data_IF_616376296191
#
_entry.id   IF_616376296191
#
_cell.length_a   1.000
_cell.length_b   1.000
_cell.length_c   1.000
_cell.angle_alpha   90.00
_cell.angle_beta   90.00
_cell.angle_gamma   90.00
#
_symmetry.space_group_name_H-M   'P 1'
#
loop_
_entity.id
_entity.type
_entity.pdbx_description
1 polymer ?
#
# COMPACT_ATOMS: atom_id res chain seq x y z
N UNK A 1 -11.16 11.40 -5.36
CA UNK A 1 -10.74 10.50 -4.97
C UNK A 1 -9.09 9.65 -5.46
N UNK A 2 -8.65 8.35 -4.43
CA UNK A 2 -7.54 8.29 -5.04
C UNK A 2 -7.68 6.77 -5.86
N UNK A 3 -6.68 6.91 -6.72
CA UNK A 3 -7.09 5.73 -7.94
C UNK A 3 -6.64 4.43 -7.02
N UNK A 4 -5.55 4.88 -5.65
CA UNK A 4 -5.38 3.62 -5.27
C UNK A 4 -6.09 3.20 -3.96
N UNK A 5 -7.39 3.51 -4.15
CA UNK A 5 -8.41 3.70 -2.96
C UNK A 5 -8.74 1.89 -2.74
N UNK A 6 -8.93 1.58 -3.55
CA UNK A 6 -8.91 -0.15 -3.46
C UNK A 6 -8.17 -0.65 -2.85
N UNK A 7 -6.82 -0.38 -3.29
CA UNK A 7 -5.91 -0.69 -1.93
C UNK A 7 -5.45 -0.46 -0.95
N UNK A 8 -5.97 0.55 -0.60
CA UNK A 8 -5.74 1.14 0.89
C UNK A 8 -7.01 0.35 1.58
N UNK A 9 -8.26 0.02 0.83
CA UNK A 9 -9.04 -0.39 1.79
C UNK A 9 -9.08 -1.84 1.71
N UNK A 10 -7.94 -2.56 0.57
CA UNK A 10 -7.12 -3.66 1.15
C UNK A 10 -6.72 -4.18 2.58
N UNK A 11 -5.81 -2.76 2.13
CA UNK A 11 -4.22 -2.82 3.27
C UNK A 11 -4.91 -2.36 4.32
N UNK A 12 -6.01 -1.92 5.12
CA UNK A 12 -6.97 -1.00 6.21
C UNK A 12 -7.68 -2.70 6.51
N UNK A 13 -7.91 -3.62 6.04
CA UNK A 13 -9.26 -4.59 6.44
C UNK A 13 -8.49 -5.89 7.23
N UNK A 14 -6.76 -6.00 6.66
CA UNK A 14 -5.77 -6.69 7.20
C UNK A 14 -5.49 -6.50 8.65
N UNK A 15 -5.76 -7.67 9.53
CA UNK A 15 -5.83 -7.61 10.94
C UNK A 15 -4.06 -7.66 11.75
N UNK A 16 -3.27 -8.24 10.51
CA UNK A 16 -1.90 -8.11 10.81
C UNK A 16 -0.94 -7.25 10.94
N UNK A 17 -0.29 -6.88 12.21
CA UNK A 17 0.35 -5.40 12.25
C UNK A 17 0.82 -5.14 11.28
N UNK A 18 1.69 -5.96 10.04
CA UNK A 18 2.71 -5.62 8.94
C UNK A 18 2.03 -6.78 7.90
N UNK A 19 2.11 -6.13 6.86
CA UNK A 19 1.66 -6.29 5.08
C UNK A 19 2.48 -6.37 4.28
N UNK A 20 3.33 -7.38 3.61
CA UNK A 20 4.28 -7.30 2.64
C UNK A 20 3.04 -7.69 1.06
N UNK A 21 3.47 -6.96 0.41
CA UNK A 21 2.64 -7.38 -1.19
C UNK A 21 3.32 -6.86 -2.54
N UNK A 22 3.26 -7.70 -2.94
CA UNK A 22 4.48 -7.31 -4.22
C UNK A 22 3.87 -6.67 -5.26
N UNK A 23 4.77 -6.10 -6.08
CA UNK A 23 3.68 -5.19 -7.35
C UNK A 23 2.40 -5.97 -8.21
N UNK A 24 3.16 -7.04 -8.21
CA UNK A 24 1.99 -7.88 -9.13
C UNK A 24 0.84 -7.92 -8.05
N UNK A 25 0.44 -7.87 -7.06
CA UNK A 25 -0.55 -8.21 -5.92
C UNK A 25 -1.32 -7.00 -5.66
N UNK A 26 -0.33 -5.69 -5.91
CA UNK A 26 -0.67 -4.28 -5.60
C UNK A 26 -1.43 -4.26 -7.20
N UNK A 27 -0.57 -4.08 -8.39
CA UNK A 27 -1.50 -4.00 -9.53
C UNK A 27 -2.72 -4.65 -9.61
N UNK A 28 -2.60 -6.13 -8.94
CA UNK A 28 -3.96 -6.84 -9.01
C UNK A 28 -5.06 -6.29 -7.77
N UNK A 29 -4.99 -5.60 -6.95
CA UNK A 29 -5.62 -5.33 -6.21
C UNK A 29 -6.47 -3.86 -6.35
N UNK A 30 -5.17 -3.05 -6.35
CA UNK A 30 -5.70 -1.76 -7.55
C UNK A 30 -6.03 -1.59 -8.83
N UNK A 31 -5.89 -2.33 -9.60
CA UNK A 31 -6.47 -2.95 -11.17
C UNK A 31 -5.66 -1.65 -11.84
N UNK A 32 -4.64 -1.17 -10.98
CA UNK A 32 -3.35 -0.31 -12.27
C UNK A 32 -2.08 -0.58 -11.65
N UNK A 33 -1.37 -0.30 -12.79
CA UNK A 33 0.24 -0.95 -12.04
C UNK A 33 0.69 0.54 -11.34
N UNK A 34 1.78 0.02 -10.66
CA UNK A 34 2.13 0.73 -9.54
C UNK A 34 3.32 2.03 -10.52
N UNK A 35 3.10 3.13 -9.94
CA UNK A 35 4.18 3.88 -10.67
C UNK A 35 4.61 5.55 -10.01
N UNK A 36 5.10 6.35 -10.33
CA UNK A 36 5.90 7.76 -9.79
C UNK A 36 4.92 8.26 -8.92
N UNK A 37 3.07 8.27 -9.00
CA UNK A 37 2.28 8.93 -8.05
C UNK A 37 1.83 8.06 -6.77
N UNK A 38 2.45 6.74 -7.19
CA UNK A 38 2.11 6.17 -5.74
C UNK A 38 3.29 6.68 -4.73
N UNK A 39 4.01 7.09 -4.73
CA UNK A 39 4.52 7.85 -3.97
C UNK A 39 4.49 9.29 -3.42
N UNK A 40 3.36 9.73 -3.96
CA UNK A 40 2.36 10.62 -3.36
C UNK A 40 1.17 10.54 -2.76
N UNK A 41 0.80 9.07 -3.18
CA UNK A 41 -0.64 9.18 -3.20
C UNK A 41 -0.51 8.22 -1.61
N UNK A 42 0.74 7.14 -0.93
CA UNK A 42 0.81 6.63 -0.51
C UNK A 42 0.87 7.43 1.49
N UNK A 43 0.42 8.94 1.02
CA UNK A 43 0.13 9.55 2.36
C UNK A 43 -1.36 9.78 2.73
N UNK A 44 -1.88 8.89 1.93
CA UNK A 44 -3.36 8.87 2.05
C UNK A 44 -3.88 7.86 2.93
N UNK A 45 -2.73 6.87 2.80
CA UNK A 45 -2.88 5.73 3.32
C UNK A 45 -2.68 5.99 5.14
N UNK A 46 -1.98 6.99 5.60
CA UNK A 46 -1.78 7.23 6.80
C UNK A 46 -3.00 7.39 7.46
N UNK A 47 -4.28 7.90 6.72
CA UNK A 47 -5.72 8.43 7.36
C UNK A 47 -6.50 6.92 7.50
N UNK A 48 -5.94 5.68 7.27
CA UNK A 48 -6.26 4.70 7.20
C UNK A 48 -5.67 4.04 8.21
N UNK A 49 -4.99 4.29 9.14
CA UNK A 49 -3.94 3.82 10.43
C UNK A 49 -2.47 3.03 10.13
N UNK A 50 -2.08 3.22 8.53
CA UNK A 50 -1.49 2.24 8.24
C UNK A 50 0.12 3.26 7.72
N UNK A 51 1.04 2.88 7.15
CA UNK A 51 2.20 3.44 6.63
C UNK A 51 2.59 2.41 5.86
N UNK A 52 3.48 2.96 4.75
CA UNK A 52 4.29 2.46 3.31
C UNK A 52 5.83 2.35 4.34
N UNK A 53 6.31 1.57 4.43
CA UNK A 53 7.65 1.64 5.45
C UNK A 53 8.50 1.22 4.69
N UNK A 54 8.78 0.71 3.26
CA UNK A 54 9.63 0.24 2.71
C UNK A 54 8.72 -0.14 1.09
N UNK A 55 9.71 -0.02 0.22
CA UNK A 55 9.83 -0.14 -1.06
C UNK A 55 11.11 -0.74 -1.60
N UNK A 56 10.68 -1.80 -1.65
CA UNK A 56 12.36 -2.67 -2.56
C UNK A 56 11.67 -2.82 -4.36
N UNK A 57 12.79 -2.11 -4.57
CA UNK A 57 12.53 -2.19 -6.26
C UNK A 57 13.09 -3.35 -6.70
N UNK A 58 14.25 -3.54 -6.22
CA UNK A 58 14.91 -5.00 -6.21
C UNK A 58 14.20 -6.33 -6.26
N UNK A 59 12.94 -6.54 -5.16
CA UNK A 59 12.19 -7.49 -5.26
C UNK A 59 10.94 -7.32 -5.26
N UNK A 60 10.82 -6.04 -6.09
CA UNK A 60 9.26 -5.66 -6.42
C UNK A 60 8.33 -5.93 -5.14
N UNK A 61 8.85 -5.25 -4.25
CA UNK A 61 7.96 -5.45 -3.34
C UNK A 61 7.64 -4.22 -2.48
N UNK A 62 6.48 -4.05 -1.46
CA UNK A 62 6.32 -2.74 -0.50
C UNK A 62 5.53 -3.71 0.70
N UNK A 63 6.16 -2.71 1.50
CA UNK A 63 6.16 -3.09 2.83
C UNK A 63 5.40 -2.09 3.90
N UNK A 64 4.29 -2.60 4.38
CA UNK A 64 2.86 -2.12 5.03
C UNK A 64 3.23 -2.12 6.37
N UNK A 65 2.79 -1.21 7.23
CA UNK A 65 3.00 -1.31 8.91
C UNK A 65 1.59 -0.27 9.18
N UNK A 66 1.21 -0.94 10.23
CA UNK A 66 0.00 -0.39 10.80
C UNK A 66 0.34 0.59 11.79
N UNK A 67 0.22 1.83 12.29
CA UNK A 67 0.53 2.57 12.35
C UNK A 67 -0.19 2.54 14.18
N UNK A 68 0.38 2.31 14.83
CA UNK A 68 0.10 1.46 16.31
C UNK A 68 -0.58 3.42 16.74
N UNK A 69 -1.71 3.06 17.59
CA UNK A 69 -2.65 4.29 18.29
C UNK A 69 -2.66 4.27 19.68
#
# INVERSE_FOLDING_TARGET
MSKYNALWDYVRSQSAPQLTLSFDEIQQIAGIPIDHSFLQYKKELTAYGWLVVKISMKGQTVCFAKTDS
#
